data_IF_366797749205
#
_entry.id   IF_366797749205
#
_cell.length_a   1.000
_cell.length_b   1.000
_cell.length_c   1.000
_cell.angle_alpha   90.00
_cell.angle_beta   90.00
_cell.angle_gamma   90.00
#
_symmetry.space_group_name_H-M   'P 1'
#
loop_
_entity.id
_entity.type
_entity.pdbx_description
1 polymer ?
#
# COMPACT_ATOMS: atom_id res chain seq x y z
N UNK A 1 -13.65 32.32 36.45
CA UNK A 1 -13.99 31.81 35.22
C UNK A 1 -13.30 31.98 33.89
N UNK A 2 -12.48 30.90 34.06
CA UNK A 2 -11.79 31.35 32.38
C UNK A 2 -12.22 30.20 31.19
N UNK A 3 -13.35 30.69 30.27
CA UNK A 3 -13.78 30.07 29.33
C UNK A 3 -12.50 28.96 28.73
N UNK A 4 -12.41 27.77 28.31
CA UNK A 4 -11.50 27.25 27.71
C UNK A 4 -12.56 27.05 26.25
N UNK A 5 -11.74 27.70 25.25
CA UNK A 5 -12.19 27.51 23.82
C UNK A 5 -11.70 26.20 23.01
N UNK A 6 -12.50 25.38 22.79
CA UNK A 6 -11.76 24.13 21.94
C UNK A 6 -12.02 24.52 20.48
N UNK A 7 -10.94 24.71 19.74
CA UNK A 7 -11.00 24.65 18.46
C UNK A 7 -11.13 23.22 17.84
N UNK A 8 -12.18 22.83 16.89
CA UNK A 8 -12.65 21.50 16.34
C UNK A 8 -11.75 22.09 15.25
N UNK A 9 -10.33 21.22 14.84
CA UNK A 9 -9.47 20.69 13.65
C UNK A 9 -10.93 20.57 12.39
N UNK A 10 -11.54 21.25 11.62
CA UNK A 10 -12.12 20.60 10.61
C UNK A 10 -11.78 20.08 9.52
N UNK A 11 -11.29 19.05 9.17
CA UNK A 11 -10.75 18.42 8.38
C UNK A 11 -11.66 18.95 6.76
N UNK A 12 -11.19 19.63 6.67
CA UNK A 12 -11.38 20.15 4.76
C UNK A 12 -11.36 18.89 3.84
N UNK A 13 -11.92 18.14 3.54
CA UNK A 13 -12.82 17.45 2.26
C UNK A 13 -11.97 18.48 1.75
N UNK A 14 -10.96 17.50 0.39
CA UNK A 14 -10.83 18.38 -0.49
C UNK A 14 -11.46 18.07 -1.71
N UNK A 15 -12.16 19.42 -1.86
CA UNK A 15 -13.37 19.44 -2.94
C UNK A 15 -12.24 19.47 -4.54
N UNK A 16 -12.69 18.35 -5.35
CA UNK A 16 -12.47 18.37 -6.69
C UNK A 16 -12.67 19.70 -7.28
N UNK A 17 -11.21 20.45 -7.73
CA UNK A 17 -11.21 21.75 -8.61
C UNK A 17 -12.21 21.24 -9.89
N UNK A 18 -13.42 21.38 -10.09
CA UNK A 18 -14.44 21.52 -11.38
C UNK A 18 -13.79 22.43 -11.99
N UNK A 19 -12.71 22.48 -13.08
CA UNK A 19 -12.64 22.99 -14.10
C UNK A 19 -11.19 23.06 -14.82
N UNK A 20 -10.38 22.06 -14.54
CA UNK A 20 -9.15 21.99 -15.19
C UNK A 20 -9.15 20.98 -16.43
N UNK A 21 -9.03 20.53 -17.07
CA UNK A 21 -8.76 19.41 -18.21
C UNK A 21 -7.40 18.86 -17.44
N UNK A 22 -8.43 17.17 -17.16
CA UNK A 22 -6.96 16.06 -16.62
C UNK A 22 -6.57 15.52 -17.51
N UNK A 23 -5.54 15.53 -17.95
CA UNK A 23 -4.73 14.85 -18.75
C UNK A 23 -4.56 13.31 -18.29
N UNK A 24 -4.28 12.98 -17.03
CA UNK A 24 -3.35 11.90 -16.10
C UNK A 24 -4.15 11.57 -15.28
N UNK A 25 -5.11 10.55 -15.01
CA UNK A 25 -5.89 10.64 -13.82
C UNK A 25 -5.10 9.64 -12.71
N UNK A 26 -5.00 9.68 -11.66
CA UNK A 26 -4.53 8.38 -10.45
C UNK A 26 -5.98 7.77 -9.97
N UNK A 27 -6.09 6.78 -10.10
CA UNK A 27 -7.52 6.67 -9.09
C UNK A 27 -7.31 5.69 -7.73
N UNK A 28 -6.85 6.16 -6.30
CA UNK A 28 -6.58 4.94 -5.64
C UNK A 28 -7.50 4.08 -4.83
N UNK A 29 -7.15 3.25 -4.42
CA UNK A 29 -7.71 2.08 -3.50
C UNK A 29 -8.67 3.28 -2.21
N UNK A 30 -9.02 1.86 -1.48
CA UNK A 30 -9.63 2.77 -0.54
C UNK A 30 -8.32 3.90 0.42
N UNK A 31 -7.09 3.68 -0.02
CA UNK A 31 -6.27 4.41 0.86
C UNK A 31 -6.19 5.95 0.23
N UNK A 32 -5.09 6.45 0.98
CA UNK A 32 -5.25 8.28 0.53
C UNK A 32 -4.07 8.30 -0.02
N UNK A 33 -3.66 9.59 -1.04
CA UNK A 33 -2.15 9.94 -1.61
C UNK A 33 -1.17 10.39 -0.60
N UNK A 34 -1.77 10.19 0.78
CA UNK A 34 -0.57 10.72 1.92
C UNK A 34 -0.41 9.43 2.91
N UNK A 35 -0.66 8.33 2.23
CA UNK A 35 -0.69 7.00 3.18
C UNK A 35 0.70 6.62 3.41
N UNK A 36 1.98 7.36 3.26
CA UNK A 36 3.67 7.12 3.48
C UNK A 36 4.01 5.79 2.74
N UNK A 37 2.86 5.55 1.34
CA UNK A 37 3.61 4.35 0.76
C UNK A 37 2.78 4.32 -0.12
N UNK A 38 2.01 3.30 -1.15
CA UNK A 38 2.08 3.04 -2.68
C UNK A 38 1.09 3.94 -2.94
N UNK A 39 0.42 4.20 -2.07
CA UNK A 39 -0.73 5.41 -2.99
C UNK A 39 0.15 6.97 -3.72
N UNK A 40 0.31 7.37 -1.68
CA UNK A 40 1.07 8.31 -1.70
C UNK A 40 2.35 8.26 -3.06
N UNK A 41 2.99 7.53 -3.47
CA UNK A 41 4.69 7.45 -4.16
C UNK A 41 3.96 6.75 -5.85
N UNK A 42 2.83 6.19 -5.97
CA UNK A 42 2.00 6.34 -7.16
C UNK A 42 1.78 7.64 -7.73
N UNK A 43 0.90 8.32 -6.97
CA UNK A 43 0.83 9.55 -7.01
C UNK A 43 1.84 10.69 -7.47
N UNK A 44 2.95 10.64 -6.84
CA UNK A 44 4.25 11.36 -6.92
C UNK A 44 4.72 11.12 -8.17
N UNK A 45 4.80 9.63 -8.47
CA UNK A 45 5.43 9.47 -9.73
C UNK A 45 4.56 9.65 -11.12
N UNK A 46 2.81 9.57 -10.67
CA UNK A 46 1.94 10.19 -11.92
C UNK A 46 2.44 12.00 -12.13
N UNK A 47 2.92 12.89 -10.55
CA UNK A 47 2.87 14.41 -10.90
C UNK A 47 4.25 14.26 -11.52
N UNK A 48 5.48 13.64 -11.34
CA UNK A 48 6.38 14.15 -11.78
C UNK A 48 6.12 13.75 -13.55
N UNK A 49 5.89 12.62 -13.84
CA UNK A 49 5.93 12.40 -15.21
C UNK A 49 4.94 13.71 -15.84
N UNK A 50 3.15 13.85 -15.23
CA UNK A 50 2.66 14.75 -15.85
C UNK A 50 3.99 16.51 -15.64
N UNK A 51 4.38 16.69 -14.85
CA UNK A 51 5.12 17.87 -14.68
C UNK A 51 6.50 18.21 -15.85
N UNK A 52 6.90 16.92 -16.09
CA UNK A 52 8.32 16.34 -17.21
C UNK A 52 7.66 16.36 -18.58
N UNK A 53 5.97 16.45 -18.58
CA UNK A 53 5.33 16.44 -20.11
C UNK A 53 4.34 17.67 -20.46
N UNK A 54 4.48 18.58 -19.13
CA UNK A 54 3.58 19.67 -19.77
C UNK A 54 2.10 19.47 -19.34
N UNK A 55 2.02 17.71 -18.51
CA UNK A 55 0.55 17.70 -18.70
C UNK A 55 -0.13 18.05 -17.29
N UNK A 56 -1.41 17.81 -17.14
CA UNK A 56 -1.91 17.96 -16.47
C UNK A 56 -2.81 16.19 -14.79
N UNK A 57 -2.36 16.97 -13.70
CA UNK A 57 -2.60 15.10 -13.47
C UNK A 57 -3.52 15.89 -12.05
N UNK A 58 -4.93 14.70 -12.00
CA UNK A 58 -5.47 15.03 -10.60
C UNK A 58 -5.85 13.25 -10.51
N UNK A 59 -6.06 13.14 -8.88
CA UNK A 59 -6.06 12.20 -8.33
C UNK A 59 -7.71 11.81 -8.01
N UNK A 60 -8.01 10.29 -8.28
CA UNK A 60 -9.99 10.40 -7.72
C UNK A 60 -9.68 9.48 -6.57
N UNK A 61 -10.89 9.48 -5.88
CA UNK A 61 -10.67 8.66 -4.23
C UNK A 61 -12.07 7.99 -4.49
N UNK A 62 -12.07 6.54 -4.63
CA UNK A 62 -13.69 5.85 -4.01
C UNK A 62 -14.02 6.55 -2.76
N UNK A 63 -15.61 6.41 -3.13
CA UNK A 63 -15.96 6.46 -1.26
C UNK A 63 -16.42 5.79 -0.82
N UNK A 64 -16.37 4.04 -1.45
CA UNK A 64 -16.68 3.01 -0.51
C UNK A 64 -15.46 2.36 -1.20
N UNK A 65 -15.20 0.76 -0.09
CA UNK A 65 -14.56 -0.55 -1.11
C UNK A 65 -15.16 -0.91 -1.61
N UNK A 66 -15.47 -0.48 -2.80
CA UNK A 66 -16.59 -1.88 -3.86
C UNK A 66 -15.80 -1.14 -5.89
N UNK A 67 -16.34 -2.54 -6.45
CA UNK A 67 -15.76 -2.19 -8.04
C UNK A 67 -16.59 -1.23 -8.48
N UNK A 68 -18.08 -1.06 -8.22
CA UNK A 68 -18.96 0.16 -8.23
C UNK A 68 -18.37 1.86 -8.48
N UNK A 69 -17.41 2.02 -6.95
CA UNK A 69 -16.74 2.86 -6.94
C UNK A 69 -15.60 3.17 -7.46
N UNK A 70 -15.29 2.30 -7.46
CA UNK A 70 -13.51 2.26 -8.26
C UNK A 70 -14.30 2.65 -10.03
N UNK A 71 -15.07 2.54 -9.93
CA UNK A 71 -15.21 2.31 -11.21
C UNK A 71 -15.69 3.88 -11.84
N UNK A 72 -16.87 4.39 -10.62
CA UNK A 72 -17.47 5.63 -10.81
C UNK A 72 -16.22 6.72 -10.39
N UNK A 73 -15.40 6.75 -10.53
CA UNK A 73 -14.20 7.48 -10.34
C UNK A 73 -13.20 7.45 -11.79
N UNK A 74 -12.94 5.91 -12.52
CA UNK A 74 -12.79 6.27 -13.79
C UNK A 74 -13.49 6.96 -14.61
N UNK A 75 -14.70 6.79 -14.12
CA UNK A 75 -16.04 7.29 -15.15
C UNK A 75 -15.46 9.35 -14.89
N UNK A 76 -15.18 9.27 -14.04
CA UNK A 76 -15.26 10.90 -13.17
C UNK A 76 -14.21 11.26 -14.06
N UNK A 77 -12.56 10.56 -13.71
CA UNK A 77 -11.70 11.30 -14.66
C UNK A 77 -12.28 11.18 -15.88
N UNK A 78 -12.51 10.25 -16.80
CA UNK A 78 -12.56 10.06 -18.14
C UNK A 78 -13.57 11.61 -18.61
N UNK A 79 -14.49 11.78 -17.89
CA UNK A 79 -15.70 12.91 -18.51
C UNK A 79 -14.67 14.48 -17.87
N UNK A 80 -13.72 14.25 -17.03
CA UNK A 80 -12.78 15.23 -16.62
C UNK A 80 -11.54 15.39 -17.90
N UNK A 81 -11.16 14.29 -19.17
CA UNK A 81 -10.56 14.63 -20.19
C UNK A 81 -9.54 13.63 -20.30
N UNK A 82 -9.19 12.83 -18.82
CA UNK A 82 -8.70 11.92 -19.02
C UNK A 82 -8.15 10.91 -19.89
N UNK A 83 -7.00 10.89 -20.77
CA UNK A 83 -6.66 10.32 -21.61
C UNK A 83 -5.88 8.68 -20.87
N UNK A 84 -5.01 8.96 -19.97
CA UNK A 84 -4.60 7.86 -19.10
C UNK A 84 -4.88 7.72 -17.51
N UNK A 85 -5.29 6.85 -17.09
CA UNK A 85 -5.65 6.25 -16.01
C UNK A 85 -4.64 5.68 -15.60
N UNK A 86 -3.87 5.27 -13.92
CA UNK A 86 -2.89 5.02 -13.55
C UNK A 86 -4.12 4.50 -12.52
N UNK A 87 -3.75 3.24 -11.81
CA UNK A 87 -4.71 2.71 -10.69
C UNK A 87 -3.64 2.10 -9.79
N UNK A 88 -3.67 1.99 -8.54
CA UNK A 88 -3.01 0.60 -7.83
C UNK A 88 -3.74 -0.47 -6.33
N UNK A 89 -3.16 -1.25 -6.73
CA UNK A 89 -3.96 -2.26 -6.18
C UNK A 89 -4.30 -3.48 -6.60
N UNK A 90 -4.23 -4.38 -5.91
CA UNK A 90 -5.03 -5.87 -6.56
C UNK A 90 -6.97 -5.60 -6.46
N UNK A 91 -7.23 -4.38 -5.93
CA UNK A 91 -8.88 -4.66 -5.80
C UNK A 91 -9.12 -3.70 -7.18
N UNK A 92 -8.34 -3.45 -7.97
CA UNK A 92 -8.76 -2.31 -9.18
C UNK A 92 -8.82 -3.54 -10.35
N UNK A 93 -8.77 -5.15 -10.22
CA UNK A 93 -8.86 -6.37 -11.12
C UNK A 93 -10.20 -6.15 -12.06
N UNK A 94 -11.05 -6.39 -11.22
CA UNK A 94 -12.41 -6.37 -12.08
C UNK A 94 -12.92 -4.89 -12.37
N UNK A 95 -12.89 -3.81 -12.05
CA UNK A 95 -12.93 -2.54 -12.45
C UNK A 95 -12.22 -1.91 -13.56
N UNK A 96 -10.74 -2.51 -13.49
CA UNK A 96 -9.81 -2.52 -14.98
C UNK A 96 -10.29 -3.24 -15.94
N UNK A 97 -11.14 -4.55 -15.83
CA UNK A 97 -11.38 -5.51 -16.68
C UNK A 97 -13.04 -4.75 -17.33
N UNK A 98 -13.76 -3.76 -17.13
CA UNK A 98 -14.95 -3.51 -17.34
C UNK A 98 -14.79 -2.27 -17.66
N UNK A 99 -13.74 -0.76 -17.27
CA UNK A 99 -13.01 0.59 -17.82
C UNK A 99 -12.28 -0.23 -19.38
N UNK A 100 -11.34 -0.88 -19.27
CA UNK A 100 -11.08 -1.12 -20.42
C UNK A 100 -11.58 -1.39 -21.58
N UNK A 101 -12.49 -2.02 -21.55
CA UNK A 101 -13.84 -2.14 -22.65
C UNK A 101 -14.76 -1.02 -23.06
N UNK A 102 -14.81 -0.49 -21.80
CA UNK A 102 -16.00 1.26 -21.57
C UNK A 102 -15.28 2.19 -22.44
N UNK A 103 -13.97 2.06 -22.48
CA UNK A 103 -13.17 3.81 -22.52
C UNK A 103 -11.92 2.76 -23.91
N UNK A 104 -12.21 2.50 -25.03
CA UNK A 104 -11.46 2.06 -25.89
C UNK A 104 -10.29 2.59 -25.84
N UNK A 105 -10.36 4.38 -25.96
CA UNK A 105 -9.63 5.66 -26.35
C UNK A 105 -8.75 5.82 -25.20
N UNK A 106 -8.50 5.18 -23.82
CA UNK A 106 -7.85 5.56 -22.77
C UNK A 106 -7.11 4.72 -22.30
N UNK A 107 -5.86 4.95 -21.97
CA UNK A 107 -4.90 4.15 -21.73
C UNK A 107 -4.60 3.53 -20.00
N UNK A 108 -4.83 2.25 -19.91
CA UNK A 108 -4.85 1.90 -18.62
C UNK A 108 -3.51 1.86 -18.21
N UNK A 109 -2.95 2.09 -16.93
CA UNK A 109 -2.03 1.64 -15.70
C UNK A 109 -2.36 1.33 -14.77
N UNK A 110 -2.40 -0.36 -14.44
CA UNK A 110 -2.93 -0.92 -13.56
C UNK A 110 -1.70 -1.70 -12.44
N UNK A 111 -1.16 -1.03 -11.69
CA UNK A 111 0.12 -1.81 -10.42
C UNK A 111 -0.86 -2.42 -9.72
N UNK A 112 -0.06 -3.85 -9.14
CA UNK A 112 -0.12 -5.20 -8.56
C UNK A 112 -1.87 -5.50 -8.97
N UNK A 113 -1.71 -5.62 -10.66
CA UNK A 113 -2.80 -6.09 -10.94
C UNK A 113 -2.04 -7.35 -11.98
N UNK A 114 -2.74 -8.32 -12.09
CA UNK A 114 -2.25 -9.11 -12.50
C UNK A 114 -3.21 -9.78 -13.55
N UNK A 115 -2.87 -10.34 -14.87
CA UNK A 115 -3.99 -10.81 -16.10
C UNK A 115 -5.16 -11.76 -15.75
N UNK A 116 -4.70 -12.81 -14.68
CA UNK A 116 -5.82 -13.23 -13.42
C UNK A 116 -7.01 -12.62 -12.87
N UNK A 117 -6.52 -11.50 -12.51
CA UNK A 117 -7.18 -10.93 -11.38
C UNK A 117 -8.69 -10.07 -12.15
N UNK A 118 -8.33 -10.08 -13.62
CA UNK A 118 -9.22 -9.45 -14.32
C UNK A 118 -10.47 -10.55 -14.91
N UNK A 119 -10.23 -11.50 -13.75
CA UNK A 119 -11.37 -12.62 -14.01
C UNK A 119 -11.57 -13.28 -15.32
N UNK A 120 -12.72 -13.03 -16.26
CA UNK A 120 -12.31 -13.89 -17.55
C UNK A 120 -12.15 -13.55 -18.49
N UNK A 121 -12.04 -12.32 -18.31
CA UNK A 121 -11.50 -11.13 -19.61
C UNK A 121 -10.04 -10.95 -19.33
N UNK A 122 -9.04 -10.79 -20.93
CA UNK A 122 -7.68 -10.80 -20.97
C UNK A 122 -7.84 -9.19 -20.87
N UNK A 123 -6.47 -8.45 -20.80
CA UNK A 123 -5.86 -7.24 -21.25
C UNK A 123 -6.19 -6.84 -22.43
N UNK A 124 -6.35 -5.74 -22.57
CA UNK A 124 -6.66 -5.28 -23.97
C UNK A 124 -5.59 -4.39 -24.50
N UNK A 125 -5.69 -3.79 -25.88
CA UNK A 125 -4.54 -3.12 -26.35
C UNK A 125 -4.38 -2.18 -25.20
N UNK A 126 -5.02 -1.32 -24.53
CA UNK A 126 -4.93 -0.19 -24.19
C UNK A 126 -4.69 -0.47 -22.40
N UNK A 127 -4.39 -1.70 -21.68
CA UNK A 127 -4.22 -1.80 -20.87
C UNK A 127 -2.81 -2.13 -20.87
N UNK A 128 -1.56 -1.79 -19.45
CA UNK A 128 -0.59 -2.95 -19.08
C UNK A 128 -0.88 -3.06 -17.56
N UNK A 129 -0.64 -3.88 -17.70
CA UNK A 129 -0.67 -4.33 -16.06
C UNK A 129 0.29 -4.87 -15.46
N UNK A 130 1.07 -4.27 -14.22
CA UNK A 130 2.17 -4.48 -13.52
C UNK A 130 2.38 -5.24 -12.29
N UNK A 131 2.95 -6.29 -11.95
CA UNK A 131 3.04 -6.65 -10.85
C UNK A 131 4.47 -6.89 -10.22
N UNK A 132 4.95 -7.15 -9.16
CA UNK A 132 6.56 -6.47 -9.08
C UNK A 132 7.04 -7.89 -8.21
N UNK A 133 8.21 -8.40 -7.46
CA UNK A 133 8.77 -9.42 -7.37
C UNK A 133 8.72 -9.20 -5.79
N UNK A 134 7.13 -8.99 -4.85
CA UNK A 134 7.83 -8.78 -3.22
C UNK A 134 8.52 -9.39 -2.96
N UNK A 135 8.57 -11.19 -3.32
CA UNK A 135 8.44 -12.39 -2.78
C UNK A 135 10.68 -12.29 -2.37
N UNK A 136 10.87 -11.27 -3.20
CA UNK A 136 12.90 -11.11 -3.26
C UNK A 136 12.98 -10.08 -2.35
N UNK A 137 11.83 -8.87 -2.32
CA UNK A 137 12.21 -7.71 -0.88
C UNK A 137 11.70 -8.18 0.04
N UNK A 138 10.64 -9.09 -0.17
CA UNK A 138 10.53 -9.95 1.49
C UNK A 138 11.65 -10.26 2.00
N UNK A 139 12.24 -11.63 1.17
CA UNK A 139 13.35 -12.61 1.39
C UNK A 139 14.43 -11.75 1.58
N UNK A 140 15.21 -10.29 1.14
CA UNK A 140 16.28 -9.68 1.87
C UNK A 140 15.74 -9.21 3.39
N UNK A 141 14.28 -8.93 3.57
CA UNK A 141 13.96 -8.24 4.87
C UNK A 141 14.24 -9.28 5.69
N UNK A 142 13.59 -10.90 5.52
CA UNK A 142 13.63 -11.60 6.16
C UNK A 142 15.36 -11.78 6.83
N UNK A 143 16.42 -12.84 5.71
CA UNK A 143 17.27 -12.81 5.25
C UNK A 143 18.27 -11.79 6.50
N UNK A 144 18.08 -10.51 5.95
CA UNK A 144 18.89 -9.52 6.85
C UNK A 144 18.36 -9.41 8.21
N UNK A 145 17.90 -9.47 8.73
CA UNK A 145 17.14 -9.53 10.11
C UNK A 145 17.29 -10.73 11.01
N UNK A 146 17.63 -11.60 10.10
CA UNK A 146 18.04 -12.86 11.14
C UNK A 146 19.75 -12.57 11.24
N UNK A 147 20.40 -12.73 10.21
CA UNK A 147 21.69 -12.08 9.74
C UNK A 147 22.25 -10.97 10.66
N UNK A 148 21.43 -10.04 11.17
CA UNK A 148 21.90 -8.93 11.91
C UNK A 148 21.57 -9.79 13.35
N UNK A 149 21.17 -10.84 13.47
CA UNK A 149 21.00 -11.11 14.87
C UNK A 149 19.62 -11.30 15.70
N UNK A 150 18.87 -11.14 15.09
CA UNK A 150 17.42 -11.37 15.47
C UNK A 150 16.80 -12.18 15.43
N UNK A 151 15.66 -13.06 16.30
CA UNK A 151 15.02 -14.40 16.49
C UNK A 151 13.54 -14.07 16.63
N UNK A 152 13.23 -13.09 17.52
CA UNK A 152 11.73 -12.91 17.56
C UNK A 152 10.96 -11.81 16.43
N UNK A 153 10.75 -12.80 15.61
CA UNK A 153 10.36 -11.74 14.35
C UNK A 153 9.23 -11.82 14.48
N UNK A 154 7.81 -10.73 13.66
CA UNK A 154 6.90 -10.50 13.48
C UNK A 154 7.01 -10.14 11.94
N UNK A 155 5.75 -10.65 11.41
CA UNK A 155 4.82 -10.28 9.89
C UNK A 155 3.85 -9.72 10.08
N UNK A 156 3.80 -8.35 10.33
CA UNK A 156 2.28 -7.96 10.12
C UNK A 156 2.17 -7.43 8.60
N UNK A 157 0.92 -7.97 8.18
CA UNK A 157 0.60 -7.85 6.60
C UNK A 157 -0.44 -6.91 7.04
N UNK A 158 -1.19 -6.44 6.00
CA UNK A 158 -2.70 -5.73 5.76
C UNK A 158 -3.84 -6.74 5.66
N UNK A 159 -4.33 -6.32 4.16
CA UNK A 159 -5.23 -7.72 3.04
C UNK A 159 -4.13 -8.48 2.92
N UNK A 160 -4.60 -9.94 3.34
CA UNK A 160 -4.03 -10.78 2.61
C UNK A 160 -4.34 -11.13 0.69
N UNK A 161 -3.63 -10.04 0.31
CA UNK A 161 -3.69 -9.79 -1.17
C UNK A 161 -2.50 -10.36 -1.51
N UNK A 162 -2.38 -10.77 -3.34
CA UNK A 162 -1.19 -11.37 -3.70
C UNK A 162 0.09 -10.65 -3.29
N UNK A 163 0.03 -9.33 -3.43
CA UNK A 163 1.44 -8.47 -3.14
C UNK A 163 2.03 -8.81 -1.56
N UNK A 164 0.62 -9.00 -0.70
CA UNK A 164 1.35 -8.83 1.00
C UNK A 164 1.67 -10.22 1.05
N UNK A 165 1.09 -11.45 0.29
CA UNK A 165 1.47 -12.86 0.62
C UNK A 165 2.77 -13.04 0.23
N UNK A 166 2.81 -12.16 -1.35
CA UNK A 166 4.49 -12.69 -1.54
C UNK A 166 5.64 -11.97 -0.64
N UNK A 167 5.55 -10.51 -0.32
CA UNK A 167 6.27 -9.82 0.90
C UNK A 167 6.56 -11.46 1.88
N UNK A 168 5.53 -11.45 2.73
CA UNK A 168 5.38 -12.43 3.81
C UNK A 168 5.63 -13.73 3.58
N UNK A 169 5.70 -14.43 2.91
CA UNK A 169 6.15 -15.49 2.58
C UNK A 169 8.02 -15.31 2.12
N UNK A 170 8.16 -14.63 1.26
CA UNK A 170 9.39 -14.04 1.09
C UNK A 170 10.49 -13.83 2.30
N UNK A 171 9.60 -13.07 3.14
CA UNK A 171 10.10 -12.62 4.49
C UNK A 171 10.20 -13.91 5.47
N UNK A 172 9.50 -15.25 5.35
CA UNK A 172 9.78 -16.32 6.24
C UNK A 172 10.76 -17.06 5.33
N UNK A 173 11.25 -16.89 4.15
CA UNK A 173 12.31 -17.96 3.45
C UNK A 173 13.21 -17.22 3.65
N UNK A 174 13.32 -16.15 3.41
CA UNK A 174 14.88 -15.28 3.93
C UNK A 174 15.05 -15.64 5.35
N UNK A 175 14.27 -15.19 6.23
CA UNK A 175 14.58 -16.30 7.65
C UNK A 175 15.33 -17.24 7.93
N UNK A 176 14.80 -17.78 7.10
CA UNK A 176 14.93 -19.53 7.39
C UNK A 176 16.08 -20.10 6.65
N UNK A 177 16.65 -19.37 5.53
CA UNK A 177 17.87 -19.18 4.22
C UNK A 177 19.31 -18.46 5.70
N UNK A 178 18.84 -17.64 6.19
CA UNK A 178 19.91 -16.92 6.80
C UNK A 178 20.11 -18.41 8.52
N UNK A 179 18.55 -17.95 9.26
CA UNK A 179 18.79 -19.04 10.46
C UNK A 179 19.54 -20.58 9.98
N UNK A 180 19.56 -20.81 8.77
CA UNK A 180 20.64 -22.11 8.25
C UNK A 180 21.72 -21.67 7.88
N UNK A 181 21.98 -20.57 7.60
CA UNK A 181 23.71 -20.41 7.30
C UNK A 181 24.52 -20.28 8.27
N UNK A 182 23.78 -19.56 9.33
CA UNK A 182 24.32 -19.09 10.20
C UNK A 182 24.33 -20.38 11.76
N UNK A 183 23.77 -21.19 11.18
CA UNK A 183 23.22 -22.28 12.27
C UNK A 183 22.44 -22.05 13.43
N UNK A 184 21.64 -20.91 13.71
CA UNK A 184 20.63 -20.50 14.31
C UNK A 184 19.23 -21.59 14.62
N UNK A 185 18.67 -22.30 15.55
CA UNK A 185 17.88 -22.92 15.56
C UNK A 185 16.76 -22.33 16.41
N UNK A 186 16.64 -21.48 16.81
CA UNK A 186 16.05 -20.72 17.61
C UNK A 186 15.45 -19.26 17.06
N UNK A 187 15.15 -19.42 15.61
CA UNK A 187 14.16 -18.11 15.23
C UNK A 187 12.96 -18.78 15.41
N UNK A 188 12.40 -17.74 15.71
CA UNK A 188 10.55 -17.74 15.50
C UNK A 188 10.15 -16.44 14.92
N UNK A 189 8.64 -16.63 13.97
CA UNK A 189 8.44 -15.65 13.33
C UNK A 189 6.61 -15.64 13.66
N UNK A 190 6.42 -15.01 14.13
CA UNK A 190 4.61 -14.16 14.49
C UNK A 190 4.21 -14.20 13.25
N UNK A 191 3.17 -14.27 12.91
CA UNK A 191 2.61 -14.17 10.86
C UNK A 191 1.31 -13.47 11.81
N UNK A 192 0.19 -12.58 10.82
CA UNK A 192 -0.73 -12.03 11.26
C UNK A 192 -0.80 -11.20 10.20
N UNK A 193 -2.12 -11.32 9.59
CA UNK A 193 -3.03 -10.24 8.94
C UNK A 193 -3.74 -8.90 9.57
N UNK A 194 -3.94 -7.73 9.24
CA UNK A 194 -4.68 -7.01 10.46
C UNK A 194 -6.02 -7.25 9.41
N UNK A 195 -6.51 -7.56 8.11
CA UNK A 195 -7.58 -7.39 7.17
C UNK A 195 -7.67 -6.24 6.40
N UNK A 196 -7.04 -5.44 6.96
CA UNK A 196 -7.08 -3.69 6.22
C UNK A 196 -6.09 -3.00 6.05
N UNK A 197 -5.71 -1.91 5.76
CA UNK A 197 -4.71 -1.14 5.81
C UNK A 197 -4.29 0.13 6.57
N UNK A 198 -5.76 0.30 6.94
CA UNK A 198 -5.72 1.45 8.03
C UNK A 198 -4.92 1.19 9.38
N UNK A 199 -4.28 2.43 10.36
CA UNK A 199 -3.72 2.31 10.92
C UNK A 199 -4.95 2.39 12.16
N UNK A 200 -5.16 1.79 12.69
CA UNK A 200 -5.78 1.56 14.13
C UNK A 200 -5.40 0.95 15.23
N UNK A 201 -6.19 1.37 16.35
CA UNK A 201 -5.42 1.13 17.89
C UNK A 201 -5.56 -0.64 17.78
N UNK A 202 -6.60 -1.27 16.94
CA UNK A 202 -6.15 -2.77 16.92
C UNK A 202 -4.77 -3.08 16.32
N UNK A 203 -4.34 -3.01 15.48
CA UNK A 203 -3.25 -2.77 14.77
C UNK A 203 -2.44 -2.93 16.00
N UNK A 204 -1.97 -1.45 16.45
CA UNK A 204 -1.29 -0.69 17.50
C UNK A 204 -1.30 -1.94 18.79
N UNK A 205 -2.39 -2.27 19.64
CA UNK A 205 -2.36 -2.96 20.79
C UNK A 205 -2.19 -4.66 20.27
N UNK A 206 -2.23 -4.99 18.99
CA UNK A 206 -1.86 -6.36 18.57
C UNK A 206 -0.43 -6.40 18.99
N UNK A 207 0.07 -5.28 18.08
CA UNK A 207 1.74 -5.24 18.40
C UNK A 207 2.25 -4.88 19.68
N UNK A 208 2.07 -4.10 20.22
CA UNK A 208 1.76 -3.86 21.97
C UNK A 208 2.47 -5.06 22.77
N UNK A 209 1.23 -6.05 22.41
CA UNK A 209 0.99 -7.37 22.75
C UNK A 209 2.48 -8.35 21.86
N UNK A 210 3.08 -8.12 21.21
CA UNK A 210 4.03 -8.73 20.22
C UNK A 210 5.09 -8.30 20.74
N UNK A 211 5.60 -7.10 20.80
CA UNK A 211 6.79 -6.65 21.54
C UNK A 211 6.88 -6.75 22.75
N UNK A 212 5.44 -6.96 23.77
CA UNK A 212 5.55 -6.81 25.29
C UNK A 212 6.22 -8.19 25.50
N UNK A 213 5.20 -9.29 24.74
CA UNK A 213 5.95 -10.81 24.47
C UNK A 213 7.60 -11.25 24.06
N UNK A 214 7.85 -10.05 23.64
CA UNK A 214 9.77 -10.21 23.16
C UNK A 214 9.69 -10.27 22.05
N UNK A 215 8.56 -10.22 20.77
CA UNK A 215 9.14 -9.45 19.56
C UNK A 215 10.42 -8.60 19.01
N UNK A 216 11.45 -8.90 18.77
CA UNK A 216 12.44 -7.79 18.42
C UNK A 216 12.15 -7.06 17.02
N UNK A 217 12.06 -7.67 16.13
CA UNK A 217 11.36 -6.75 15.18
C UNK A 217 10.38 -7.28 14.23
N UNK A 218 9.24 -6.11 13.63
CA UNK A 218 8.47 -6.29 13.05
C UNK A 218 8.83 -5.77 11.67
N UNK A 219 8.13 -6.93 10.66
CA UNK A 219 8.25 -6.36 8.74
C UNK A 219 6.71 -6.31 8.61
N UNK A 220 6.40 -4.67 8.73
CA UNK A 220 5.14 -4.28 8.57
C UNK A 220 4.82 -4.07 7.31
N UNK A 221 3.71 -4.43 6.75
CA UNK A 221 3.47 -5.02 5.01
C UNK A 221 2.13 -4.43 4.53
N UNK A 222 1.96 -3.43 4.75
CA UNK A 222 0.43 -2.88 4.20
C UNK A 222 0.00 -1.72 4.33
N UNK A 223 1.34 -0.70 3.87
CA UNK A 223 0.67 0.98 3.85
C UNK A 223 0.70 1.65 5.14
N UNK A 224 0.05 2.60 5.49
CA UNK A 224 -0.68 2.72 7.39
C UNK A 224 -0.58 2.25 8.14
N UNK A 225 -0.35 0.63 8.25
CA UNK A 225 -0.52 -0.44 9.34
C UNK A 225 1.01 0.20 9.56
N UNK A 226 1.92 0.08 8.84
CA UNK A 226 3.11 0.53 9.75
C UNK A 226 3.37 1.63 10.87
N UNK A 227 2.34 2.71 10.63
CA UNK A 227 2.20 3.86 11.63
C UNK A 227 1.27 3.07 13.00
N UNK A 228 0.86 2.30 13.22
CA UNK A 228 0.31 1.71 14.08
C UNK A 228 1.64 0.54 14.72
N UNK A 229 2.19 -0.02 13.74
CA UNK A 229 3.30 -1.14 14.22
C UNK A 229 4.72 -0.05 14.91
N UNK A 230 5.08 1.27 14.03
CA UNK A 230 6.07 1.97 14.96
C UNK A 230 5.74 2.46 16.26
N UNK A 231 3.86 2.60 16.29
CA UNK A 231 3.74 3.52 17.37
C UNK A 231 4.09 2.23 18.85
N UNK A 232 3.61 1.21 18.56
CA UNK A 232 4.21 0.24 19.30
C UNK A 232 5.40 -0.02 19.27
N UNK A 233 6.29 -0.60 18.18
CA UNK A 233 7.61 -0.27 18.45
C UNK A 233 8.59 0.39 19.36
N UNK A 234 8.37 2.08 18.89
CA UNK A 234 8.37 3.07 19.65
C UNK A 234 8.31 3.20 21.42
N UNK A 235 6.81 2.61 21.83
CA UNK A 235 6.40 2.16 23.37
C UNK A 235 6.88 1.34 23.69
N UNK A 236 7.64 0.00 22.79
CA UNK A 236 8.07 -1.29 23.88
C UNK A 236 9.67 -1.30 23.15
N UNK A 237 10.21 -0.40 23.12
CA UNK A 237 11.57 -0.63 22.61
C UNK A 237 11.90 -1.34 21.45
N UNK A 238 11.36 -1.95 20.80
CA UNK A 238 10.99 -3.03 19.39
C UNK A 238 11.84 -1.96 18.14
N UNK A 239 11.97 -2.67 17.19
CA UNK A 239 11.87 -2.29 15.61
C UNK A 239 11.34 -2.47 14.54
N UNK A 240 10.84 -1.97 13.77
CA UNK A 240 10.24 -2.08 12.61
C UNK A 240 11.13 -2.60 11.34
N UNK A 241 10.60 -3.12 10.41
CA UNK A 241 11.02 -3.09 9.26
C UNK A 241 9.29 -1.72 8.19
N UNK A 242 10.13 -1.24 7.18
CA UNK A 242 9.21 -0.85 6.42
C UNK A 242 8.86 -1.22 4.84
N UNK A 243 7.74 -0.80 4.41
CA UNK A 243 7.82 -1.28 2.68
C UNK A 243 7.71 -0.50 2.26
N UNK A 244 8.03 -0.63 0.46
CA UNK A 244 7.35 0.16 -0.92
C UNK A 244 8.37 0.94 -1.16
N UNK A 245 8.73 1.38 0.24
CA UNK A 245 10.23 3.04 -0.08
C UNK A 245 10.77 3.20 1.05
N UNK A 246 12.07 4.09 1.12
CA UNK A 246 12.59 3.82 1.99
C UNK A 246 11.78 4.88 3.22
N UNK A 247 11.05 4.76 4.42
CA UNK A 247 10.35 5.34 5.36
C UNK A 247 11.40 5.48 6.81
N UNK A 248 12.68 5.69 6.34
CA UNK A 248 13.44 5.77 7.85
C UNK A 248 13.44 7.43 7.88
N UNK A 249 12.94 7.86 7.23
CA UNK A 249 13.03 9.89 7.48
C UNK A 249 11.11 9.84 8.12
N UNK A 250 10.62 8.79 8.35
CA UNK A 250 9.42 8.90 8.50
C UNK A 250 9.00 8.39 9.91
N UNK A 251 9.70 7.04 10.57
CA UNK A 251 9.19 6.88 11.28
C UNK A 251 10.73 6.53 11.98
N UNK A 252 10.26 6.69 13.60
CA UNK A 252 11.90 7.04 14.08
C UNK A 252 12.75 5.44 15.08
#
# INVERSE_FOLDING_TARGET
TATSTTTEATSEAAASTSGSKTDVAFVTDVGNIDDQSFNQYTWQGVQDFCSANSLNANYYRPTEDSDAARLEQMDNAVNDGAKSIVVAGYLFGNAIAEAQEKYPDVQFLALDVSASDLGDKAPTANTALITYKEEQAGYLAGYAAVYDGYKELGFLGGMAVPAVIRYGYGFVQGADAAAKEIGATDVNIKYWYSGGFAATDEVKNKMDGWYSEGTEVVFACGGPVCQSCDAAAQANGGKMIGVDVDQSGQFD
#
